data_IF_868782035206
#
_entry.id   IF_868782035206
#
_cell.length_a   1.000
_cell.length_b   1.000
_cell.length_c   1.000
_cell.angle_alpha   90.00
_cell.angle_beta   90.00
_cell.angle_gamma   90.00
#
_symmetry.space_group_name_H-M   'P 1'
#
loop_
_entity.id
_entity.type
_entity.pdbx_description
1 polymer ?
#
# COMPACT_ATOMS: atom_id res chain seq x y z
N UNK A 1 5.45 12.98 -10.66
CA UNK A 1 4.15 13.74 -9.60
C UNK A 1 3.82 12.84 -8.39
N UNK A 2 4.07 14.01 -7.49
CA UNK A 2 3.48 13.14 -6.31
C UNK A 2 2.10 12.57 -6.55
N UNK A 3 1.67 11.95 -5.11
CA UNK A 3 0.38 11.73 -5.57
C UNK A 3 -0.62 12.96 -5.07
N UNK A 4 -0.23 13.47 -3.91
CA UNK A 4 -0.52 14.82 -3.81
C UNK A 4 -1.04 15.72 -4.51
N UNK A 5 -0.75 16.09 -5.85
CA UNK A 5 -0.92 16.60 -7.20
C UNK A 5 -1.98 16.12 -7.89
N UNK A 6 -2.46 15.02 -8.00
CA UNK A 6 -3.58 14.41 -8.26
C UNK A 6 -4.47 14.61 -7.10
N UNK A 7 -4.96 14.30 -6.14
CA UNK A 7 -6.01 14.01 -5.52
C UNK A 7 -5.60 14.89 -3.82
N UNK A 8 -6.57 15.34 -3.41
CA UNK A 8 -6.71 16.06 -2.02
C UNK A 8 -7.00 14.93 -0.65
N UNK A 9 -7.32 13.70 -0.87
CA UNK A 9 -7.42 12.82 0.18
C UNK A 9 -7.00 11.17 -0.76
N UNK A 10 -6.76 10.39 0.22
CA UNK A 10 -6.96 8.79 -0.08
C UNK A 10 -7.86 8.06 0.70
N UNK A 11 -8.09 7.24 0.40
CA UNK A 11 -9.51 6.28 1.12
C UNK A 11 -8.77 4.71 1.22
N UNK A 12 -8.09 4.15 2.56
CA UNK A 12 -7.71 3.27 2.64
C UNK A 12 -8.89 2.07 3.45
N UNK A 13 -9.02 1.34 3.11
CA UNK A 13 -10.15 -0.04 3.13
C UNK A 13 -9.21 -0.99 4.41
N UNK A 14 -9.01 -1.08 5.84
CA UNK A 14 -8.52 -1.74 6.66
C UNK A 14 -8.45 -3.17 6.15
N UNK A 15 -9.53 -3.26 5.61
CA UNK A 15 -9.62 -5.40 5.02
C UNK A 15 -8.68 -5.26 4.27
N UNK A 16 -8.13 -4.51 3.37
CA UNK A 16 -6.89 -4.73 2.07
C UNK A 16 -5.65 -4.81 3.03
N UNK A 17 -5.66 -4.66 4.39
CA UNK A 17 -4.51 -5.24 5.03
C UNK A 17 -4.51 -6.41 5.84
N UNK A 18 -6.19 -6.32 6.88
CA UNK A 18 -6.39 -7.35 7.75
C UNK A 18 -6.87 -8.75 7.08
N UNK A 19 -7.23 -8.57 5.81
CA UNK A 19 -7.77 -9.99 5.50
C UNK A 19 -7.36 -10.31 3.63
N UNK A 20 -6.14 -9.54 3.70
CA UNK A 20 -5.41 -9.44 1.94
C UNK A 20 -4.09 -9.59 2.35
N UNK A 21 -3.41 -8.52 2.47
CA UNK A 21 -2.29 -7.82 2.44
C UNK A 21 -0.88 -8.99 3.79
N UNK A 22 -1.98 -8.91 4.92
CA UNK A 22 -1.20 -9.34 6.24
C UNK A 22 -2.03 -10.31 6.52
N UNK A 23 -2.60 -11.21 5.61
CA UNK A 23 -3.78 -12.69 6.18
C UNK A 23 -2.60 -13.82 5.15
N UNK A 24 -1.92 -14.79 6.22
CA UNK A 24 -0.91 -15.73 5.79
C UNK A 24 -1.78 -16.41 5.40
N UNK A 25 -3.32 -16.51 5.42
CA UNK A 25 -4.21 -18.40 4.75
C UNK A 25 -4.90 -17.53 3.48
N UNK A 26 -4.60 -15.88 3.08
CA UNK A 26 -5.36 -15.15 1.97
C UNK A 26 -4.61 -16.51 0.55
N UNK A 27 -5.54 -16.37 -0.47
CA UNK A 27 -5.14 -17.26 -1.87
C UNK A 27 -4.42 -16.42 -2.36
N UNK A 28 -4.75 -15.10 -2.21
CA UNK A 28 -3.36 -14.37 -3.33
C UNK A 28 -2.70 -13.52 -2.29
N UNK A 29 -3.27 -13.05 -0.85
CA UNK A 29 -1.83 -12.06 -0.64
C UNK A 29 -1.06 -12.81 0.86
N UNK A 30 -0.97 -14.42 1.18
CA UNK A 30 -0.77 -15.12 1.37
C UNK A 30 1.01 -15.31 1.89
N UNK A 31 1.68 -15.11 0.26
CA UNK A 31 3.14 -14.80 0.77
C UNK A 31 3.05 -13.15 0.67
N UNK A 32 2.32 -12.15 0.17
CA UNK A 32 2.80 -10.95 0.60
C UNK A 32 2.64 -10.77 2.13
N UNK A 33 1.72 -11.68 2.98
CA UNK A 33 1.64 -11.45 4.27
C UNK A 33 2.78 -11.66 5.03
N UNK A 34 3.92 -12.93 4.47
CA UNK A 34 5.08 -13.66 4.86
C UNK A 34 6.31 -12.88 4.88
N UNK A 35 6.21 -12.25 3.50
CA UNK A 35 6.91 -11.22 3.69
C UNK A 35 7.39 -10.06 4.29
N UNK A 36 5.95 -9.56 4.71
CA UNK A 36 5.84 -8.29 5.57
C UNK A 36 6.22 -8.98 6.96
N UNK A 37 5.60 -9.98 7.70
CA UNK A 37 5.95 -10.40 8.79
C UNK A 37 7.22 -10.61 9.07
N UNK A 38 8.21 -11.72 7.81
CA UNK A 38 9.63 -11.68 7.72
C UNK A 38 10.58 -10.39 7.89
N UNK A 39 10.35 -9.51 6.91
CA UNK A 39 11.22 -8.13 6.65
C UNK A 39 10.64 -7.07 7.44
N UNK A 40 9.60 -6.99 8.25
CA UNK A 40 8.69 -5.66 8.74
C UNK A 40 8.50 -6.17 10.17
N UNK A 41 7.73 -7.08 10.34
CA UNK A 41 6.97 -7.98 11.83
C UNK A 41 5.77 -7.44 11.67
N UNK A 42 4.75 -6.19 10.36
CA UNK A 42 3.92 -6.36 10.69
C UNK A 42 3.40 -7.26 10.19
N UNK A 43 1.61 -7.56 11.20
CA UNK A 43 0.90 -8.93 11.12
C UNK A 43 -0.35 -8.35 11.31
N UNK A 44 -1.76 -9.27 11.17
CA UNK A 44 -3.14 -8.48 11.28
C UNK A 44 -2.96 -7.83 12.79
N UNK A 45 -2.36 -8.40 13.69
CA UNK A 45 -2.28 -7.92 15.16
C UNK A 45 -1.96 -6.26 15.24
N UNK A 46 -0.76 -5.92 14.40
CA UNK A 46 -0.56 -4.70 14.30
C UNK A 46 -0.99 -4.19 13.00
N UNK A 47 -1.51 -4.21 12.42
CA UNK A 47 -1.79 -3.33 11.19
C UNK A 47 -2.01 -1.70 10.86
N UNK A 48 -2.72 -1.28 12.17
CA UNK A 48 -2.67 -0.05 11.86
C UNK A 48 -1.31 0.04 12.03
N UNK A 49 0.26 0.00 12.33
CA UNK A 49 0.91 0.77 12.28
C UNK A 49 1.67 0.63 10.77
N UNK A 50 1.31 0.02 9.93
CA UNK A 50 1.37 -0.23 8.81
C UNK A 50 0.59 1.19 7.93
N UNK A 51 -0.55 0.90 8.00
CA UNK A 51 -1.32 1.89 8.02
C UNK A 51 -1.23 3.50 8.19
N UNK A 52 -0.96 3.68 9.50
CA UNK A 52 -0.90 4.80 9.68
C UNK A 52 0.85 5.62 8.83
N UNK A 53 1.95 4.77 8.37
CA UNK A 53 3.13 4.78 7.70
C UNK A 53 2.18 5.53 6.46
N UNK A 54 1.66 4.41 5.61
CA UNK A 54 0.97 4.53 4.50
C UNK A 54 0.31 6.43 4.06
N UNK A 55 -0.66 6.29 5.01
CA UNK A 55 -1.48 7.62 5.23
C UNK A 55 -0.52 8.67 5.40
N UNK A 56 0.88 8.23 6.21
CA UNK A 56 1.30 10.03 6.55
C UNK A 56 2.47 10.04 5.38
N UNK A 57 2.81 8.84 4.15
CA UNK A 57 3.66 9.12 3.66
C UNK A 57 3.41 9.19 2.17
N UNK A 58 2.17 8.66 1.60
CA UNK A 58 2.26 8.35 0.76
C UNK A 58 2.07 9.75 -0.29
N UNK A 59 1.28 10.37 0.57
CA UNK A 59 1.02 11.60 -0.70
C UNK A 59 1.92 12.37 -0.96
N UNK A 60 3.50 12.32 -0.48
CA UNK A 60 4.42 13.12 -0.79
C UNK A 60 5.25 12.49 -1.82
N UNK A 61 5.53 10.83 -1.79
CA UNK A 61 5.58 10.17 -2.63
C UNK A 61 5.48 9.94 -4.29
N UNK A 62 6.50 10.04 -4.91
CA UNK A 62 5.95 10.33 -6.35
C UNK A 62 5.33 8.84 -6.89
N UNK A 63 4.32 9.17 -7.59
CA UNK A 63 3.56 8.21 -8.59
C UNK A 63 3.65 8.19 -9.83
N UNK A 64 3.78 7.03 -9.90
CA UNK A 64 3.99 6.14 -11.48
C UNK A 64 2.46 6.02 -12.18
N UNK A 65 2.17 6.69 -13.18
CA UNK A 65 0.87 5.95 -13.61
C UNK A 65 0.71 5.12 -14.30
N UNK A 66 -0.63 4.26 -13.78
CA UNK A 66 -0.60 3.10 -14.57
C UNK A 66 -1.87 2.98 -15.58
N UNK A 67 -2.54 1.61 -15.75
CA UNK A 67 -3.79 1.43 -16.17
C UNK A 67 -4.77 2.41 -16.55
N UNK A 68 -5.20 3.10 -17.51
CA UNK A 68 -6.27 3.54 -17.32
C UNK A 68 -7.25 2.74 -18.12
N UNK A 69 -9.05 2.68 -17.51
CA UNK A 69 -9.67 1.89 -18.35
C UNK A 69 -11.34 2.44 -17.65
N UNK A 70 -12.40 1.51 -17.75
CA UNK A 70 -13.64 1.67 -17.49
C UNK A 70 -14.02 2.21 -15.46
N UNK A 71 -12.99 1.44 -15.00
CA UNK A 71 -13.00 1.55 -13.63
C UNK A 71 -12.20 2.42 -13.42
N UNK A 72 -11.48 3.37 -14.07
CA UNK A 72 -10.78 4.31 -13.50
C UNK A 72 -9.22 4.23 -13.84
N UNK A 73 -8.52 5.74 -13.41
CA UNK A 73 -6.95 5.79 -13.70
C UNK A 73 -6.10 5.28 -12.46
N UNK A 74 -5.41 4.37 -12.58
CA UNK A 74 -4.31 3.61 -11.78
C UNK A 74 -3.14 4.53 -11.43
N UNK A 75 -2.58 4.09 -10.43
CA UNK A 75 -1.37 5.06 -10.03
C UNK A 75 -0.30 3.94 -9.22
N UNK A 76 0.82 3.86 -9.21
CA UNK A 76 1.47 3.36 -8.30
C UNK A 76 2.72 4.05 -7.39
N UNK A 77 2.40 3.79 -6.41
CA UNK A 77 3.71 4.63 -5.04
C UNK A 77 4.50 3.81 -4.57
N UNK A 78 5.80 4.06 -4.42
CA UNK A 78 6.73 2.72 -3.84
C UNK A 78 7.17 3.92 -2.34
N UNK A 79 7.02 3.11 -1.43
CA UNK A 79 7.27 4.31 -0.10
C UNK A 79 8.22 3.20 0.67
N UNK A 80 9.41 3.80 1.30
CA UNK A 80 9.51 3.34 1.86
C UNK A 80 9.19 3.01 3.77
N UNK A 81 9.53 2.07 4.14
CA UNK A 81 7.97 1.77 5.43
C UNK A 81 9.49 1.25 6.20
N UNK A 82 9.25 1.40 7.58
CA UNK A 82 9.78 1.48 8.64
C UNK A 82 9.17 -0.16 9.69
N UNK A 83 9.97 -0.66 10.00
CA UNK A 83 9.18 -2.07 10.60
C UNK A 83 9.38 -1.91 11.86
N UNK A 84 8.33 -3.11 12.87
CA UNK A 84 8.53 -2.86 14.38
C UNK A 84 10.11 -3.18 14.95
N UNK A 85 11.17 -3.74 13.96
CA UNK A 85 12.60 -3.52 14.75
C UNK A 85 13.34 -2.54 14.63
N UNK A 86 13.92 -2.12 15.05
CA UNK A 86 14.63 -0.69 14.45
C UNK A 86 15.86 -1.90 13.74
N UNK A 87 15.92 -0.93 12.85
CA UNK A 87 16.80 -0.87 11.52
C UNK A 87 16.04 -2.34 10.26
N UNK A 88 14.97 -1.87 10.47
CA UNK A 88 14.00 -3.23 9.64
C UNK A 88 13.22 -1.68 8.56
N UNK A 89 13.91 -1.70 7.78
CA UNK A 89 13.06 -0.89 6.62
C UNK A 89 12.85 -1.63 5.16
N UNK A 90 11.94 -1.73 4.56
CA UNK A 90 11.83 -1.88 2.83
C UNK A 90 10.93 -1.00 2.09
N UNK A 91 11.06 -1.03 0.98
CA UNK A 91 10.31 -0.35 -0.17
C UNK A 91 8.97 -1.16 -0.09
N UNK A 92 7.76 -0.30 0.26
CA UNK A 92 6.55 -1.14 0.10
C UNK A 92 5.58 -0.47 -1.48
N UNK A 93 5.42 -1.51 -2.13
CA UNK A 93 4.79 -0.68 -3.41
C UNK A 93 3.33 -0.88 -3.24
N UNK A 94 2.44 0.35 -3.43
CA UNK A 94 1.48 0.54 -3.30
C UNK A 94 0.44 0.47 -4.47
N UNK A 95 -0.58 0.15 -4.58
CA UNK A 95 -1.67 0.63 -6.21
C UNK A 95 -2.60 1.41 -5.48
N UNK A 96 -2.93 2.29 -6.75
CA UNK A 96 -4.02 3.17 -6.32
C UNK A 96 -4.85 2.89 -7.23
N UNK A 97 -6.40 3.27 -7.05
CA UNK A 97 -7.00 3.73 -8.26
C UNK A 97 -8.00 5.10 -8.09
N UNK A 98 -8.00 5.86 -8.62
CA UNK A 98 -9.35 6.91 -9.02
C UNK A 98 -10.16 6.66 -10.24
N UNK A 99 -11.51 6.09 -9.28
CA UNK A 99 -12.41 5.66 -10.18
C UNK A 99 -13.09 7.13 -10.99
N UNK A 100 -14.04 6.69 -11.88
CA UNK A 100 -14.79 7.84 -12.16
C UNK A 100 -16.19 8.46 -11.58
N UNK A 101 -15.50 9.48 -11.84
CA UNK A 101 -16.33 10.99 -10.91
C UNK A 101 -16.06 10.56 -9.04
N UNK A 102 -15.18 9.96 -8.69
CA UNK A 102 -14.43 10.25 -7.51
C UNK A 102 -12.98 11.09 -7.60
N UNK A 103 -12.88 11.99 -6.80
CA UNK A 103 -11.84 12.66 -6.74
C UNK A 103 -10.96 12.29 -5.37
N UNK A 104 -10.62 11.07 -4.86
CA UNK A 104 -9.78 10.70 -4.27
C UNK A 104 -9.46 8.98 -4.57
N UNK A 105 -8.21 9.18 -4.09
CA UNK A 105 -7.52 7.66 -4.52
C UNK A 105 -7.47 6.46 -3.81
N UNK A 106 -8.17 4.96 -3.78
CA UNK A 106 -8.66 4.37 -3.12
C UNK A 106 -6.98 2.89 -3.06
N UNK A 107 -6.69 2.60 -2.09
CA UNK A 107 -5.66 2.07 -2.13
C UNK A 107 -6.35 0.21 -2.26
N UNK A 108 -5.63 -0.26 -3.47
CA UNK A 108 -6.28 -1.49 -3.99
C UNK A 108 -5.20 -2.88 -4.38
N UNK A 109 -3.84 -2.15 -3.48
CA UNK A 109 -2.91 -3.27 -3.25
C UNK A 109 -1.70 -2.64 -2.59
N UNK A 110 -1.13 -3.81 -1.72
CA UNK A 110 0.08 -3.23 -1.09
C UNK A 110 1.02 -4.51 -0.94
N UNK A 111 2.30 -4.75 -1.53
CA UNK A 111 3.26 -5.40 -0.46
C UNK A 111 4.64 -4.88 -0.77
N UNK A 112 5.51 -5.66 -0.23
CA UNK A 112 7.01 -5.27 -0.34
C UNK A 112 7.54 -5.61 -1.59
N UNK A 113 7.88 -4.33 -2.23
CA UNK A 113 9.01 -4.62 -3.51
C UNK A 113 10.16 -5.78 -3.42
N UNK A 114 10.21 -6.71 -4.84
CA UNK A 114 11.32 -7.66 -4.71
C UNK A 114 12.50 -7.01 -4.79
N UNK A 115 13.79 -7.74 -4.25
CA UNK A 115 14.83 -7.35 -4.15
C UNK A 115 14.85 -8.14 -5.21
N UNK A 116 16.19 -7.55 -6.03
CA UNK A 116 16.58 -8.10 -6.75
C UNK A 116 18.48 -8.10 -6.47
#
# INVERSE_FOLDING_TARGET
MKLREMVEQIFIDPRKLTTYALDPSSLKGGNKAIMFQKHLGFTQDNYQLLLNQIQDKVMDNEATLGVYNEHGQRYQVDILINGIALGQQEIVRTGWIIKPNEDFARLTSVYIRSRK
#
